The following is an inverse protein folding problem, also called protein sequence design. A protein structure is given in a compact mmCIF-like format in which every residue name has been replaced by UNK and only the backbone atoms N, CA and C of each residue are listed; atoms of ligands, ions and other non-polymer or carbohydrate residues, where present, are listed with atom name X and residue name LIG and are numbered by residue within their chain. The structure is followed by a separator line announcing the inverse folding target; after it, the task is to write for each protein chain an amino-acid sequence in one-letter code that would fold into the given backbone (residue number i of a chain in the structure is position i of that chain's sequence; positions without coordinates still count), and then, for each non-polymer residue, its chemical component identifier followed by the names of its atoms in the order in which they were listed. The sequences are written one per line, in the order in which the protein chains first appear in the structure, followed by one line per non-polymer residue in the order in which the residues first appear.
data_IF_083578162292
#
_entry.id   IF_083578162292
#
_cell.length_a   1.000
_cell.length_b   1.000
_cell.length_c   1.000
_cell.angle_alpha   90.00
_cell.angle_beta   90.00
_cell.angle_gamma   90.00
#
_symmetry.space_group_name_H-M   'P 1'
#
loop_
_entity.id
_entity.type
_entity.pdbx_description
1 polymer ?
#
# COMPACT_ATOMS: atom_id res chain seq x y z
N UNK A 1 -9.54 -8.07 1.26
CA UNK A 1 -8.90 -6.93 2.46
C UNK A 1 -10.34 -7.26 3.12
N UNK A 2 -10.24 -7.20 4.56
CA UNK A 2 -11.49 -7.33 5.72
C UNK A 2 -11.17 -6.42 6.41
N UNK A 3 -12.11 -5.76 7.32
CA UNK A 3 -12.14 -4.43 8.36
C UNK A 3 -11.77 -5.11 9.98
N UNK A 4 -12.50 -6.15 9.84
CA UNK A 4 -12.06 -6.88 11.53
C UNK A 4 -13.09 -7.27 12.05
N UNK A 5 -13.11 -7.64 13.38
CA UNK A 5 -14.86 -8.46 14.20
C UNK A 5 -14.31 -9.61 13.05
N UNK A 6 -14.95 -10.36 12.09
CA UNK A 6 -15.64 -11.55 11.33
C UNK A 6 -15.32 -11.09 10.17
N UNK A 7 -15.05 -12.27 9.38
CA UNK A 7 -15.01 -12.31 7.77
C UNK A 7 -16.36 -12.10 7.16
N UNK A 8 -16.65 -11.71 6.42
CA UNK A 8 -18.20 -11.94 5.51
C UNK A 8 -17.82 -13.29 4.29
N UNK A 9 -18.35 -13.99 4.36
CA UNK A 9 -18.34 -15.39 4.19
C UNK A 9 -18.48 -15.24 2.79
N UNK A 10 -19.42 -14.32 1.93
CA UNK A 10 -19.58 -14.23 0.86
C UNK A 10 -18.15 -13.74 -0.03
N UNK A 11 -17.59 -12.97 0.36
CA UNK A 11 -16.18 -12.08 0.10
C UNK A 11 -15.40 -13.50 0.68
N UNK A 12 -15.09 -14.41 1.32
CA UNK A 12 -14.39 -15.12 1.61
C UNK A 12 -14.59 -16.15 0.61
N UNK A 13 -15.74 -16.33 0.15
CA UNK A 13 -16.02 -17.43 -1.28
C UNK A 13 -15.60 -16.56 -2.21
N UNK A 14 -15.72 -15.50 -2.53
CA UNK A 14 -14.77 -14.99 -4.01
C UNK A 14 -13.49 -14.78 -3.09
N UNK A 15 -12.76 -15.27 -2.37
CA UNK A 15 -11.28 -15.44 -2.04
C UNK A 15 -11.07 -16.76 -2.81
N UNK A 16 -11.65 -17.86 -2.00
CA UNK A 16 -11.64 -18.95 -1.97
C UNK A 16 -11.82 -19.51 -3.49
N UNK A 17 -12.96 -19.20 -4.16
CA UNK A 17 -12.89 -19.10 -5.71
C UNK A 17 -11.94 -18.72 -6.47
N UNK A 18 -11.03 -18.22 -6.32
CA UNK A 18 -9.90 -17.50 -7.16
C UNK A 18 -8.71 -18.25 -6.88
N UNK A 19 -8.86 -19.06 -5.55
CA UNK A 19 -7.89 -20.37 -5.36
C UNK A 19 -7.35 -21.25 -6.30
N UNK A 20 -8.65 -21.10 -7.34
CA UNK A 20 -9.22 -22.37 -8.13
C UNK A 20 -9.00 -23.79 -7.85
N UNK A 21 -9.26 -23.87 -6.91
CA UNK A 21 -9.44 -25.42 -6.32
C UNK A 21 -8.04 -26.13 -5.47
N UNK A 22 -7.08 -25.09 -5.39
CA UNK A 22 -5.22 -25.24 -4.88
C UNK A 22 -5.42 -25.28 -3.77
N UNK A 23 -4.22 -25.06 -3.13
CA UNK A 23 -4.14 -25.00 -1.85
C UNK A 23 -3.88 -23.55 -1.07
N UNK A 24 -4.12 -23.26 -0.12
CA UNK A 24 -4.95 -22.24 0.89
C UNK A 24 -3.77 -22.29 2.43
N UNK A 25 -3.06 -21.48 2.33
CA UNK A 25 -2.13 -20.98 3.64
C UNK A 25 -2.75 -19.84 4.00
N UNK A 26 -3.20 -19.96 5.40
CA UNK A 26 -3.67 -19.05 6.66
C UNK A 26 -2.06 -18.46 7.51
N UNK A 27 -1.77 -17.57 6.92
CA UNK A 27 -0.64 -16.89 8.08
C UNK A 27 -0.46 -16.04 9.25
N UNK A 28 -0.30 -16.32 10.61
CA UNK A 28 -0.87 -15.62 11.47
C UNK A 28 0.90 -15.83 12.84
N UNK A 29 0.76 -15.00 13.02
CA UNK A 29 1.70 -14.36 14.62
C UNK A 29 1.54 -15.12 15.61
N UNK A 30 -0.18 -15.42 16.07
CA UNK A 30 -0.67 -15.74 17.23
C UNK A 30 -1.75 -16.40 17.02
N UNK A 31 -2.60 -16.97 18.09
CA UNK A 31 -3.96 -17.88 17.89
C UNK A 31 -3.86 -19.26 17.25
N UNK A 32 -5.28 -19.54 16.91
CA UNK A 32 -5.05 -21.01 16.42
C UNK A 32 -5.20 -21.30 14.97
N UNK A 33 -5.85 -22.41 14.44
CA UNK A 33 -5.95 -22.87 13.45
C UNK A 33 -7.86 -22.52 12.64
N UNK A 34 -8.06 -21.63 13.54
CA UNK A 34 -9.85 -21.90 13.65
C UNK A 34 -10.39 -21.30 11.32
N UNK A 35 -9.42 -21.33 11.19
CA UNK A 35 -9.52 -20.96 10.00
C UNK A 35 -9.68 -22.16 8.75
N UNK A 36 -9.12 -23.53 9.17
CA UNK A 36 -9.08 -24.10 8.24
C UNK A 36 -10.03 -25.39 8.24
N UNK A 37 -11.21 -24.95 9.10
CA UNK A 37 -12.58 -26.09 9.30
C UNK A 37 -13.27 -24.73 8.16
N UNK A 38 -13.19 -23.44 8.68
CA UNK A 38 -14.07 -22.58 7.78
C UNK A 38 -13.63 -22.58 6.13
N UNK A 39 -12.55 -22.27 6.02
CA UNK A 39 -12.38 -22.36 4.50
C UNK A 39 -12.62 -23.45 3.84
N UNK A 40 -12.19 -24.76 4.71
CA UNK A 40 -12.22 -26.25 3.91
C UNK A 40 -13.93 -26.56 3.56
N UNK A 41 -14.55 -26.54 4.68
CA UNK A 41 -16.04 -27.38 4.68
C UNK A 41 -17.10 -26.42 4.89
N UNK A 42 -17.10 -25.13 5.88
CA UNK A 42 -17.99 -24.52 5.91
C UNK A 42 -18.47 -23.42 5.09
N UNK A 43 -17.47 -22.79 3.94
CA UNK A 43 -17.88 -21.83 2.83
C UNK A 43 -18.33 -22.66 1.28
N UNK A 44 -18.29 -23.97 1.57
CA UNK A 44 -18.96 -24.41 0.57
C UNK A 44 -18.18 -24.34 -0.98
N UNK A 45 -16.76 -23.62 -1.26
CA UNK A 45 -16.06 -23.85 -1.88
C UNK A 45 -14.63 -25.14 -2.01
N UNK A 46 -14.77 -25.55 -3.31
CA UNK A 46 -14.05 -26.35 -3.49
C UNK A 46 -12.56 -26.04 -3.37
N UNK A 47 -11.62 -26.42 -2.92
CA UNK A 47 -9.98 -26.27 -2.14
C UNK A 47 -9.67 -27.41 -1.95
N UNK A 48 -8.14 -27.47 -2.14
CA UNK A 48 -7.62 -29.03 -2.10
C UNK A 48 -7.30 -28.97 -0.62
N UNK A 49 -6.52 -28.16 -0.02
CA UNK A 49 -6.05 -27.94 1.44
C UNK A 49 -6.15 -26.55 2.33
N UNK A 50 -6.25 -26.30 3.40
CA UNK A 50 -6.07 -24.94 4.20
C UNK A 50 -5.34 -25.66 5.12
N UNK A 51 -4.03 -24.96 5.43
CA UNK A 51 -3.15 -25.23 6.32
C UNK A 51 -2.97 -23.75 7.26
N UNK A 52 -3.07 -23.52 8.37
CA UNK A 52 -2.47 -22.32 8.83
C UNK A 52 -1.60 -22.54 9.75
N UNK A 53 -0.69 -21.88 9.43
CA UNK A 53 1.22 -21.42 10.07
C UNK A 53 1.06 -20.58 10.90
N UNK A 54 1.31 -20.97 12.28
CA UNK A 54 1.35 -19.61 13.17
C UNK A 54 3.32 -19.08 13.45
N UNK A 55 3.44 -18.27 12.65
CA UNK A 55 5.02 -17.90 13.05
C UNK A 55 4.84 -16.72 14.11
N UNK A 56 5.06 -17.40 15.26
CA UNK A 56 5.26 -16.58 16.26
C UNK A 56 6.49 -16.30 16.93
N UNK A 57 7.82 -16.34 16.08
CA UNK A 57 8.97 -15.69 16.42
C UNK A 57 9.53 -15.48 15.04
N UNK A 58 10.70 -14.77 15.00
CA UNK A 58 11.29 -14.70 13.52
C UNK A 58 11.95 -15.65 13.05
N UNK A 59 12.39 -16.14 13.98
CA UNK A 59 13.37 -17.80 13.29
C UNK A 59 12.19 -18.46 12.65
N UNK A 60 10.94 -18.67 12.67
CA UNK A 60 9.80 -19.06 11.51
C UNK A 60 10.07 -18.48 10.56
N UNK A 61 10.02 -17.68 10.17
CA UNK A 61 10.61 -17.10 8.45
C UNK A 61 12.14 -17.57 7.90
N UNK A 62 12.43 -18.44 8.92
CA UNK A 62 13.77 -19.26 8.06
C UNK A 62 13.46 -20.92 7.88
N UNK A 63 12.08 -20.98 8.57
CA UNK A 63 11.78 -22.37 8.31
C UNK A 63 11.51 -23.18 7.04
N UNK A 64 12.54 -24.11 6.33
CA UNK A 64 12.05 -24.60 5.21
C UNK A 64 11.05 -24.71 5.03
N UNK A 65 9.62 -25.34 6.05
CA UNK A 65 8.39 -26.23 5.76
C UNK A 65 7.14 -24.57 5.47
N UNK A 66 7.77 -23.33 6.13
CA UNK A 66 7.16 -22.09 5.99
C UNK A 66 7.91 -22.04 4.52
N UNK A 67 8.89 -21.84 3.79
CA UNK A 67 8.88 -21.56 2.56
C UNK A 67 8.38 -22.57 1.55
N UNK A 68 8.26 -23.63 1.90
CA UNK A 68 7.80 -24.90 1.10
C UNK A 68 6.26 -24.25 0.80
N UNK A 69 5.75 -24.20 2.43
CA UNK A 69 3.85 -24.14 2.09
C UNK A 69 3.58 -22.78 1.33
N UNK A 70 4.57 -21.69 1.55
CA UNK A 70 4.17 -20.40 0.55
C UNK A 70 4.52 -20.76 -0.78
N UNK A 71 5.33 -21.50 -1.43
CA UNK A 71 5.84 -21.35 -2.90
C UNK A 71 4.70 -22.80 -2.93
N UNK A 72 4.04 -23.20 -2.58
CA UNK A 72 3.07 -24.17 -3.02
C UNK A 72 1.39 -23.76 -3.00
N UNK A 73 1.14 -22.66 -2.10
CA UNK A 73 0.13 -22.19 -1.66
C UNK A 73 -0.46 -21.23 -2.97
N UNK A 74 -1.74 -21.32 -3.04
CA UNK A 74 -2.68 -20.30 -4.48
C UNK A 74 -3.50 -19.54 -4.22
N UNK A 75 -3.31 -19.46 -2.76
CA UNK A 75 -4.04 -18.39 -1.67
C UNK A 75 -3.09 -18.56 -0.31
N UNK A 76 -3.08 -16.89 -0.05
CA UNK A 76 -2.25 -16.64 0.91
C UNK A 76 -3.29 -15.85 1.77
N UNK A 77 -3.84 -16.04 3.15
CA UNK A 77 -4.18 -15.29 4.01
C UNK A 77 -3.39 -14.81 5.03
N UNK A 78 -3.35 -13.58 5.32
CA UNK A 78 -3.19 -12.91 6.37
C UNK A 78 -4.47 -13.02 7.81
N UNK A 79 -3.89 -13.31 8.63
CA UNK A 79 -5.20 -13.25 9.71
C UNK A 79 -5.50 -12.46 10.77
N UNK A 80 -6.01 -11.83 11.46
CA UNK A 80 -6.32 -11.01 12.38
C UNK A 80 -5.25 -11.29 13.87
N UNK A 81 -4.53 -10.27 14.61
CA UNK A 81 -3.17 -10.24 15.17
C UNK A 81 -2.95 -8.78 15.48
N UNK A 82 -1.13 -8.67 15.83
CA UNK A 82 -0.34 -7.82 15.91
C UNK A 82 0.13 -7.73 14.55
N UNK A 83 -0.35 -6.08 13.81
CA UNK A 83 0.56 -6.06 12.87
C UNK A 83 2.18 -5.81 12.69
N UNK A 84 2.48 -5.62 13.82
CA UNK A 84 3.93 -5.42 14.42
C UNK A 84 4.78 -6.56 14.51
N UNK A 85 4.10 -7.86 14.86
CA UNK A 85 4.60 -9.22 15.11
C UNK A 85 4.87 -9.72 13.29
N UNK A 86 3.87 -9.19 12.22
CA UNK A 86 4.09 -9.38 11.02
C UNK A 86 5.26 -8.70 10.46
N UNK A 87 4.96 -7.31 10.56
CA UNK A 87 5.95 -6.68 10.11
C UNK A 87 7.50 -6.90 10.48
N UNK A 88 7.59 -7.10 11.89
CA UNK A 88 8.80 -7.41 13.07
C UNK A 88 9.69 -8.57 12.64
N UNK A 89 8.35 -9.67 12.03
CA UNK A 89 9.08 -11.21 11.94
C UNK A 89 9.49 -11.31 10.34
N UNK A 90 8.32 -10.90 9.51
CA UNK A 90 8.49 -11.25 8.48
C UNK A 90 9.57 -10.48 7.32
N UNK A 91 9.81 -9.20 7.31
CA UNK A 91 9.68 -7.96 6.56
C UNK A 91 11.51 -8.86 6.44
N UNK A 92 12.27 -8.48 5.15
CA UNK A 92 13.90 -8.14 4.98
C UNK A 92 14.33 -9.99 5.19
N UNK A 93 12.93 -10.94 5.24
CA UNK A 93 13.53 -12.27 5.44
C UNK A 93 13.24 -13.16 4.44
N UNK A 94 13.24 -14.36 4.09
CA UNK A 94 12.84 -14.77 3.12
C UNK A 94 11.72 -15.17 2.90
N UNK A 95 10.71 -15.17 4.25
CA UNK A 95 9.41 -15.01 3.77
C UNK A 95 8.77 -13.94 3.19
N UNK A 96 8.83 -12.90 3.35
CA UNK A 96 8.62 -11.68 2.53
C UNK A 96 9.22 -11.86 1.26
N UNK A 97 10.48 -12.34 1.19
CA UNK A 97 10.85 -12.55 -0.44
C UNK A 97 10.08 -13.56 -1.23
N UNK A 98 9.49 -14.97 -1.09
CA UNK A 98 8.43 -15.80 -1.19
C UNK A 98 6.99 -15.63 -0.74
N UNK A 99 6.76 -14.57 -0.51
CA UNK A 99 5.19 -14.16 -0.86
C UNK A 99 5.15 -13.25 -2.08
N UNK A 100 6.02 -12.39 -1.57
CA UNK A 100 6.20 -11.40 -3.26
C UNK A 100 6.79 -11.62 -4.46
N UNK A 101 7.13 -12.94 -4.53
CA UNK A 101 7.38 -13.93 -5.39
C UNK A 101 6.30 -14.70 -6.02
N UNK A 102 5.27 -15.21 -4.79
CA UNK A 102 4.25 -15.90 -4.68
C UNK A 102 3.26 -14.79 -5.64
N UNK A 103 2.77 -13.60 -5.67
CA UNK A 103 2.13 -12.38 -5.64
C UNK A 103 2.66 -12.14 -7.12
N UNK A 104 4.50 -12.04 -7.79
CA UNK A 104 3.78 -11.21 -8.79
C UNK A 104 4.48 -12.02 -10.06
N UNK A 105 4.94 -13.29 -9.42
CA UNK A 105 5.22 -14.22 -10.58
C UNK A 105 4.07 -15.12 -11.01
N UNK A 106 3.68 -15.87 -9.66
CA UNK A 106 2.41 -17.19 -9.62
C UNK A 106 1.34 -16.15 -9.88
N UNK A 107 1.08 -15.31 -9.70
CA UNK A 107 -0.46 -14.27 -9.50
C UNK A 107 -1.41 -14.77 -8.37
N UNK A 108 -1.00 -15.38 -7.33
CA UNK A 108 -1.68 -16.05 -6.80
C UNK A 108 -2.58 -15.05 -5.93
N UNK A 109 -3.56 -15.64 -5.31
CA UNK A 109 -5.17 -14.48 -4.12
C UNK A 109 -4.17 -14.33 -3.35
N UNK A 110 -4.38 -13.01 -2.88
CA UNK A 110 -3.73 -12.22 -1.57
C UNK A 110 -4.86 -11.79 -0.39
N UNK A 111 -4.93 -12.14 0.38
CA UNK A 111 -5.91 -11.29 1.40
C UNK A 111 -5.49 -11.03 2.98
N UNK A 112 -6.42 -10.45 3.92
CA UNK A 112 -6.08 -10.44 4.85
C UNK A 112 -7.37 -9.49 5.87
N UNK A 113 -7.15 -9.70 6.72
CA UNK A 113 -8.19 -8.98 7.87
C UNK A 113 -7.65 -8.47 9.09
N UNK A 114 -8.12 -7.40 9.11
CA UNK A 114 -7.27 -6.15 10.77
C UNK A 114 -6.09 -6.11 10.14
N UNK A 115 -5.17 -6.81 11.20
CA UNK A 115 -3.57 -6.72 11.14
C UNK A 115 -3.28 -6.73 9.57
N UNK A 116 -3.66 -7.90 9.21
CA UNK A 116 -3.73 -8.80 7.61
C UNK A 116 -4.37 -8.26 6.81
N UNK A 117 -5.43 -7.15 7.34
CA UNK A 117 -5.53 -6.10 6.18
C UNK A 117 -4.33 -4.95 6.16
N UNK A 118 -3.99 -4.47 7.43
CA UNK A 118 -2.99 -2.99 7.85
C UNK A 118 -1.72 -3.22 7.23
N UNK A 119 -1.13 -4.50 6.82
CA UNK A 119 0.09 -4.62 6.31
C UNK A 119 0.00 -4.74 4.39
N UNK A 120 -1.68 -4.88 4.14
CA UNK A 120 -1.24 -5.24 2.82
C UNK A 120 -1.06 -3.86 1.92
N UNK A 121 -0.91 -3.12 2.26
CA UNK A 121 -0.95 -0.99 1.30
C UNK A 121 0.69 -1.42 1.40
N UNK A 122 1.28 -0.72 0.30
CA UNK A 122 2.41 -0.04 -0.08
C UNK A 122 3.19 1.01 1.42
N UNK A 123 1.84 1.77 1.46
CA UNK A 123 2.42 2.24 2.80
C UNK A 123 1.58 1.13 3.99
N UNK A 124 2.23 1.23 5.52
CA UNK A 124 1.45 0.66 5.96
C UNK A 124 1.58 1.80 7.73
N UNK A 125 0.49 1.34 8.59
CA UNK A 125 0.31 1.83 9.50
C UNK A 125 1.27 0.53 10.54
N UNK A 126 2.50 0.48 11.19
CA UNK A 126 3.19 -1.08 11.42
C UNK A 126 2.32 -1.16 13.06
N UNK A 127 1.80 0.07 13.75
CA UNK A 127 1.50 -0.15 15.08
C UNK A 127 3.05 -0.40 15.99
N UNK A 128 4.20 -0.54 15.58
CA UNK A 128 5.23 -0.83 16.32
C UNK A 128 5.37 0.19 17.84
N UNK A 129 4.79 1.16 17.73
CA UNK A 129 4.65 1.66 19.80
C UNK A 129 2.99 1.80 20.00
N UNK A 130 2.32 0.64 19.65
CA UNK A 130 0.98 0.60 19.81
C UNK A 130 -0.20 1.36 19.08
N UNK A 131 -1.26 0.91 18.88
CA UNK A 131 -2.16 1.63 18.40
C UNK A 131 -2.12 3.44 18.64
N UNK A 132 -3.18 3.89 18.17
CA UNK A 132 -2.94 5.49 18.08
C UNK A 132 -4.22 5.99 17.49
N UNK A 133 -5.59 6.75 18.85
CA UNK A 133 -6.94 7.27 18.29
C UNK A 133 -6.97 8.13 17.99
N UNK A 134 -8.19 8.56 16.70
CA UNK A 134 -7.85 9.57 16.10
C UNK A 134 -7.39 10.95 16.59
N UNK A 135 -8.32 11.56 17.57
CA UNK A 135 -7.89 12.23 18.64
C UNK A 135 -6.73 12.54 19.10
N UNK A 136 -5.49 11.36 19.26
CA UNK A 136 -3.80 11.57 19.46
C UNK A 136 -3.20 12.07 18.17
N UNK A 137 -3.56 11.04 17.16
CA UNK A 137 -3.16 11.55 15.74
C UNK A 137 -2.88 12.67 15.18
N UNK A 138 -4.34 13.41 15.71
CA UNK A 138 -4.84 14.84 15.03
C UNK A 138 -4.20 15.94 15.73
N UNK A 139 -4.04 15.71 17.15
CA UNK A 139 -3.91 17.10 18.33
C UNK A 139 -1.90 16.72 18.08
N UNK A 140 -1.44 15.72 17.46
CA UNK A 140 -0.35 15.74 17.25
C UNK A 140 0.47 15.05 15.97
N UNK A 141 0.40 14.99 14.73
CA UNK A 141 0.80 14.00 13.66
C UNK A 141 1.73 13.33 14.25
N UNK A 142 2.81 14.12 14.58
CA UNK A 142 4.02 13.54 15.23
C UNK A 142 3.86 12.76 16.73
N UNK A 143 3.09 12.64 17.21
CA UNK A 143 2.75 11.59 18.51
C UNK A 143 3.69 10.42 18.30
N UNK A 144 4.96 9.51 18.88
CA UNK A 144 5.30 8.34 18.38
C UNK A 144 4.83 7.09 18.01
N UNK A 145 3.62 7.41 18.40
CA UNK A 145 2.02 6.27 17.97
C UNK A 145 1.90 6.21 16.96
N UNK A 146 2.31 7.29 15.85
CA UNK A 146 2.08 7.49 14.65
C UNK A 146 3.21 6.63 13.77
N UNK A 147 3.16 5.80 13.74
CA UNK A 147 3.86 5.03 12.81
C UNK A 147 3.75 4.36 12.13
N UNK A 148 3.78 5.37 10.51
CA UNK A 148 3.76 4.70 9.39
C UNK A 148 5.18 4.63 8.44
N UNK A 149 5.09 3.27 7.89
CA UNK A 149 6.41 2.69 7.31
C UNK A 149 6.15 3.02 5.87
N UNK A 150 7.15 3.32 4.81
CA UNK A 150 6.68 3.23 3.68
C UNK A 150 7.65 2.51 2.79
N UNK A 151 8.69 1.23 3.42
CA UNK A 151 9.61 0.26 2.96
C UNK A 151 8.83 -0.97 2.40
N UNK A 152 9.57 -0.87 1.22
CA UNK A 152 8.23 -2.62 0.44
C UNK A 152 8.54 -3.29 1.69
N UNK A 153 7.19 -3.95 2.03
CA UNK A 153 6.82 -5.23 2.52
C UNK A 153 6.34 -6.32 1.86
N UNK A 154 5.08 -5.48 1.39
CA UNK A 154 4.38 -6.65 0.38
C UNK A 154 4.04 -5.84 -1.08
N UNK A 155 4.38 -6.39 -2.11
CA UNK A 155 4.01 -5.80 -3.35
C UNK A 155 2.79 -5.95 -4.11
N UNK A 156 1.90 -5.94 -3.58
CA UNK A 156 -0.01 -6.12 -3.76
C UNK A 156 -0.42 -4.94 -5.05
N UNK A 157 -0.61 -5.95 -6.27
CA UNK A 157 -1.53 -5.07 -7.26
C UNK A 157 -2.28 -3.78 -6.83
N UNK A 158 -2.37 -2.81 -7.42
CA UNK A 158 -3.09 -1.69 -6.99
C UNK A 158 -3.13 -1.51 -5.63
N UNK A 159 -1.91 -1.50 -4.75
CA UNK A 159 -2.02 -1.19 -3.07
C UNK A 159 -0.53 -0.09 -3.42
N UNK A 160 0.58 -0.35 -4.02
CA UNK A 160 1.34 0.59 -3.63
C UNK A 160 2.00 1.92 -3.59
N UNK A 161 0.92 2.67 -3.58
CA UNK A 161 0.16 4.18 -3.20
C UNK A 161 -0.67 4.56 -2.30
N UNK A 162 -1.13 3.37 -1.57
CA UNK A 162 -1.98 3.05 -0.88
C UNK A 162 -1.72 2.57 0.33
N UNK A 163 -2.30 3.15 1.57
CA UNK A 163 -2.76 2.77 3.13
C UNK A 163 -3.90 2.36 3.31
N UNK A 164 -3.48 1.50 4.26
CA UNK A 164 -5.09 0.23 4.65
C UNK A 164 -5.29 0.94 5.89
N UNK A 165 -6.92 0.75 5.95
CA UNK A 165 -6.71 1.00 7.58
C UNK A 165 -7.94 0.06 8.23
N UNK A 166 -8.32 -0.54 9.35
CA UNK A 166 -9.11 -1.17 9.94
C UNK A 166 -10.01 -1.21 10.91
N UNK A 167 -11.24 -2.19 11.22
CA UNK A 167 -12.27 -1.56 12.38
C UNK A 167 -12.71 -0.25 12.74
N UNK A 168 -13.11 0.46 11.35
CA UNK A 168 -13.03 1.87 10.89
C UNK A 168 -13.92 2.27 11.80
N UNK A 169 -15.02 1.99 12.13
CA UNK A 169 -16.28 2.48 12.96
C UNK A 169 -15.84 1.73 14.18
N UNK A 170 -15.72 1.48 14.83
CA UNK A 170 -15.43 0.62 16.10
C UNK A 170 -13.35 0.84 16.73
N UNK A 171 -12.80 1.73 17.20
CA UNK A 171 -13.81 3.09 17.06
C UNK A 171 -13.31 3.94 15.94
N UNK A 172 -13.92 5.23 15.83
CA UNK A 172 -13.90 5.58 14.61
C UNK A 172 -12.56 5.84 14.85
N UNK A 173 -12.16 5.82 13.02
CA UNK A 173 -10.60 5.88 13.07
C UNK A 173 -9.83 6.84 11.76
N UNK A 174 -11.25 7.75 11.32
CA UNK A 174 -11.08 8.30 10.12
C UNK A 174 -10.05 9.50 10.08
N UNK A 175 -9.79 10.28 11.55
CA UNK A 175 -8.64 11.13 12.13
C UNK A 175 -7.23 10.27 11.90
N UNK A 176 -7.19 9.28 12.31
CA UNK A 176 -5.85 9.02 12.56
C UNK A 176 -4.91 8.14 10.70
N UNK A 177 -5.96 7.73 10.32
CA UNK A 177 -6.25 7.53 8.41
C UNK A 177 -5.80 8.83 8.02
N UNK A 178 -6.63 9.75 7.70
CA UNK A 178 -6.28 11.28 7.73
C UNK A 178 -4.95 12.01 7.79
N UNK A 179 -4.48 11.51 9.00
CA UNK A 179 -3.51 11.83 9.84
C UNK A 179 -1.78 10.90 9.33
N UNK A 180 -2.29 9.37 8.47
CA UNK A 180 -1.42 9.08 8.11
C UNK A 180 -1.19 9.49 6.73
N UNK A 181 -2.14 10.08 5.97
CA UNK A 181 -2.38 10.29 4.63
C UNK A 181 -1.65 11.86 4.88
N UNK A 182 -1.43 12.74 5.37
CA UNK A 182 -0.63 14.00 6.13
C UNK A 182 0.71 13.76 6.21
N UNK A 183 1.09 13.36 6.90
CA UNK A 183 2.36 12.67 7.40
C UNK A 183 2.63 11.56 6.18
N UNK A 184 2.40 10.90 5.10
CA UNK A 184 3.10 10.30 3.95
C UNK A 184 3.55 11.47 2.99
N UNK A 185 2.46 12.25 3.25
CA UNK A 185 2.58 13.61 1.52
C UNK A 185 3.63 14.49 2.31
N UNK A 186 3.67 14.60 3.56
CA UNK A 186 4.45 15.77 4.09
C UNK A 186 6.00 15.75 4.20
N UNK A 187 6.03 14.34 4.77
CA UNK A 187 7.69 13.58 4.79
C UNK A 187 8.21 13.16 3.75
N UNK A 188 7.55 12.29 2.51
CA UNK A 188 7.65 11.65 1.49
C UNK A 188 7.59 12.56 0.43
N UNK A 189 6.52 13.20 0.21
CA UNK A 189 6.02 14.47 -1.00
C UNK A 189 5.10 13.10 -1.82
N UNK A 190 4.82 12.60 -1.39
CA UNK A 190 3.90 10.56 -2.18
C UNK A 190 2.37 11.26 -1.20
N UNK A 191 1.71 11.51 -2.78
CA UNK A 191 0.18 11.48 -2.61
C UNK A 191 -0.78 10.38 -2.39
N UNK A 192 -0.55 9.76 -1.53
CA UNK A 192 -0.71 8.37 -0.94
C UNK A 192 -2.66 8.47 -1.09
N UNK A 193 -3.13 6.86 -1.35
CA UNK A 193 -4.66 7.06 -1.21
C UNK A 193 -4.94 5.86 0.07
N UNK A 194 -5.68 6.07 0.63
CA UNK A 194 -6.52 5.14 1.71
C UNK A 194 -7.58 4.34 1.32
N UNK A 195 -7.15 3.30 1.83
CA UNK A 195 -9.00 2.06 1.77
C UNK A 195 -9.08 1.86 3.14
N UNK A 196 -10.26 2.08 3.85
CA UNK A 196 -10.19 1.42 5.30
C UNK A 196 -11.65 0.85 4.91
N UNK A 197 -12.20 -0.52 6.07
CA UNK A 197 -13.49 -1.44 6.03
C UNK A 197 -13.92 -0.84 7.32
N UNK A 198 -15.16 -1.01 8.00
CA UNK A 198 -16.07 -1.10 9.32
C UNK A 198 -15.39 -2.64 9.70
N UNK A 199 -15.58 -2.97 10.60
CA UNK A 199 -15.41 -4.83 11.25
C UNK A 199 -16.70 -5.04 9.85
N UNK A 200 -16.74 -6.10 10.09
CA UNK A 200 -17.75 -7.27 8.81
C UNK A 200 -17.74 -6.45 7.39
N UNK A 201 -16.77 -5.68 6.98
CA UNK A 201 -16.90 -4.96 6.09
C UNK A 201 -15.97 -5.88 5.16
N UNK A 202 -15.93 -6.24 3.73
CA UNK A 202 -14.72 -6.43 2.89
C UNK A 202 -14.69 -5.82 1.76
N UNK A 203 -13.22 -5.45 1.27
CA UNK A 203 -13.36 -4.70 0.08
C UNK A 203 -12.08 -5.78 -0.71
N UNK A 204 -12.70 -6.27 -1.92
CA UNK A 204 -12.30 -7.32 -3.25
C UNK A 204 -12.02 -6.76 -4.34
N UNK A 205 -10.82 -7.03 -4.46
CA UNK A 205 -10.19 -5.90 -5.90
C UNK A 205 -9.97 -7.57 -6.97
N UNK A 206 -10.45 -7.62 -7.78
CA UNK A 206 -10.06 -7.63 -9.37
C UNK A 206 -8.93 -7.58 -9.73
N UNK A 207 -8.77 -8.53 -11.03
CA UNK A 207 -7.46 -8.44 -11.55
C UNK A 207 -7.68 -6.90 -13.02
N UNK A 208 -9.24 -6.75 -12.79
CA UNK A 208 -9.22 -5.57 -13.38
C UNK A 208 -9.13 -4.33 -12.73
N UNK A 209 -9.10 -4.34 -11.86
CA UNK A 209 -8.84 -3.24 -10.34
C UNK A 209 -10.32 -2.25 -9.94
N UNK A 210 -11.08 -3.24 -10.25
CA UNK A 210 -12.49 -2.54 -10.05
C UNK A 210 -12.62 -3.60 -8.49
N UNK A 211 -12.81 -3.12 -7.58
CA UNK A 211 -12.92 -3.17 -5.91
C UNK A 211 -14.40 -3.58 -5.46
N UNK A 212 -15.01 -4.67 -5.68
CA UNK A 212 -15.85 -4.64 -5.15
C UNK A 212 -16.58 -4.67 -3.23
N UNK A 213 -17.18 -4.24 -3.13
CA UNK A 213 -17.69 -4.15 -1.53
C UNK A 213 -18.42 -5.12 -1.11
N UNK A 214 -18.32 -5.87 -0.05
CA UNK A 214 -18.69 -6.85 0.62
C UNK A 214 -19.54 -6.56 1.70
N UNK A 215 -20.50 -6.50 2.61
CA UNK A 215 -21.39 -6.41 4.05
C UNK A 215 -22.70 -6.70 3.93
N UNK A 216 -23.37 -6.60 4.93
CA UNK A 216 -24.57 -6.68 4.89
C UNK A 216 -25.63 -5.41 5.26
N UNK A 217 -25.32 -4.33 4.17
CA UNK A 217 -26.25 -3.12 3.78
C UNK A 217 -27.71 -3.90 3.30
N UNK A 218 -28.82 -3.79 3.34
CA UNK A 218 -29.10 -2.76 4.24
C UNK A 218 -29.62 -3.09 5.96
N UNK A 219 -28.87 -4.46 6.30
CA UNK A 219 -28.96 -4.95 7.47
C UNK A 219 -28.49 -4.42 8.98
N UNK A 220 -27.11 -4.02 8.07
CA UNK A 220 -26.14 -3.26 9.34
C UNK A 220 -25.77 -2.14 8.54
N UNK A 221 -25.07 -1.21 8.64
CA UNK A 221 -24.50 -0.18 8.00
C UNK A 221 -23.00 -0.08 7.86
N UNK A 222 -22.78 -1.12 6.85
CA UNK A 222 -21.60 -1.95 6.92
C UNK A 222 -20.87 -0.58 5.66
N UNK A 223 -19.45 0.00 5.91
CA UNK A 223 -19.18 0.64 5.14
C UNK A 223 -17.47 0.42 4.70
N UNK A 224 -17.09 0.83 3.31
CA UNK A 224 -15.53 1.22 2.83
C UNK A 224 -15.81 2.30 2.74
N UNK A 225 -14.44 3.06 3.09
CA UNK A 225 -13.99 4.10 2.25
C UNK A 225 -12.52 4.11 1.33
N UNK A 226 -12.88 4.79 0.12
CA UNK A 226 -11.78 5.17 -0.64
C UNK A 226 -11.47 6.88 -0.55
N UNK A 227 -9.92 7.03 -0.13
CA UNK A 227 -9.79 8.55 0.05
C UNK A 227 -8.47 8.86 -0.19
N UNK A 228 -8.48 10.26 -0.93
CA UNK A 228 -7.48 10.47 -1.72
C UNK A 228 -7.53 11.96 -1.55
N UNK A 229 -6.24 12.60 -1.92
CA UNK A 229 -6.01 13.77 -2.06
C UNK A 229 -6.71 14.81 -3.21
N UNK A 230 -7.00 16.10 -2.63
CA UNK A 230 -8.09 16.40 -3.57
C UNK A 230 -7.63 17.25 -4.66
N UNK A 231 -7.39 16.57 -6.06
CA UNK A 231 -6.65 16.66 -7.96
C UNK A 231 -6.85 17.99 -8.12
N UNK A 232 -8.02 18.01 -7.33
CA UNK A 232 -9.00 19.50 -7.97
C UNK A 232 -8.09 21.07 -7.55
N UNK A 233 -7.45 20.88 -6.71
CA UNK A 233 -6.65 22.00 -6.12
C UNK A 233 -5.18 21.99 -6.03
N UNK A 234 -4.46 23.54 -6.54
CA UNK A 234 -3.34 23.63 -7.20
C UNK A 234 -2.56 23.44 -5.77
N UNK A 235 -2.86 23.44 -4.83
CA UNK A 235 -2.16 23.67 -3.38
C UNK A 235 -2.55 22.53 -2.89
N UNK A 236 -2.20 20.89 -2.22
CA UNK A 236 -2.93 19.68 -1.45
C UNK A 236 -2.32 19.60 -0.04
N UNK A 237 -0.77 19.80 0.15
CA UNK A 237 -0.11 19.52 1.50
C UNK A 237 -1.48 19.88 2.07
N UNK A 238 -1.06 19.77 3.58
CA UNK A 238 -2.02 20.27 4.84
C UNK A 238 -1.25 21.58 5.18
N UNK A 239 -1.71 22.35 5.70
CA UNK A 239 -1.67 23.83 6.02
C UNK A 239 -0.12 23.55 7.43
N UNK A 240 -0.92 22.83 8.19
CA UNK A 240 0.12 22.46 9.16
C UNK A 240 -0.29 21.08 9.15
N UNK A 241 1.21 20.05 9.27
CA UNK A 241 1.79 19.03 9.81
C UNK A 241 3.23 19.06 10.21
N UNK A 242 2.81 19.41 11.92
CA UNK A 242 4.47 19.78 12.08
C UNK A 242 4.00 19.15 13.57
N UNK A 243 5.36 18.83 14.19
CA UNK A 243 5.72 18.28 15.66
C UNK A 243 4.91 19.74 17.07
N UNK A 244 4.13 18.53 17.55
CA UNK A 244 3.26 19.08 18.96
C UNK A 244 2.49 19.98 18.30
N UNK A 245 2.14 20.16 17.38
CA UNK A 245 0.64 21.06 16.51
C UNK A 245 -0.38 20.12 16.08
N UNK A 246 -1.57 20.74 16.31
CA UNK A 246 -2.65 19.69 15.68
C UNK A 246 -2.89 19.98 14.59
N UNK A 247 -3.25 18.56 13.69
CA UNK A 247 -3.09 18.88 12.24
C UNK A 247 -3.95 19.99 11.31
N UNK A 248 -4.00 20.55 10.42
CA UNK A 248 -4.54 21.91 9.99
C UNK A 248 -4.55 21.28 8.62
N UNK A 249 -5.70 20.38 7.85
CA UNK A 249 -5.55 20.18 6.66
C UNK A 249 -6.93 20.43 5.93
N UNK A 250 -7.10 21.89 5.71
CA UNK A 250 -8.54 22.48 5.73
C UNK A 250 -8.68 22.45 3.93
N UNK A 251 -8.20 23.41 3.19
CA UNK A 251 -7.82 23.51 1.49
C UNK A 251 -9.69 23.99 1.41
N UNK A 252 -9.97 25.25 2.28
CA UNK A 252 -11.25 25.53 1.76
C UNK A 252 -12.12 24.13 1.99
N UNK A 253 -12.22 23.49 3.57
CA UNK A 253 -13.50 22.26 2.90
C UNK A 253 -13.15 21.83 2.16
N UNK A 254 -12.10 21.49 1.10
CA UNK A 254 -12.34 20.35 0.51
C UNK A 254 -10.59 19.36 0.01
N UNK A 255 -9.79 19.53 1.14
CA UNK A 255 -8.32 18.67 1.22
C UNK A 255 -8.36 17.38 0.52
N UNK A 256 -9.44 16.33 1.12
CA UNK A 256 -9.40 15.38 0.94
C UNK A 256 -11.00 14.96 0.03
N UNK A 257 -10.85 14.37 -1.22
CA UNK A 257 -11.97 13.26 -1.69
C UNK A 257 -12.40 12.23 -1.19
N UNK A 258 -13.42 11.96 -0.79
CA UNK A 258 -13.67 10.31 -0.52
C UNK A 258 -14.90 9.85 -0.85
N UNK A 259 -14.93 8.39 -1.38
CA UNK A 259 -15.82 7.89 -2.12
C UNK A 259 -16.40 6.92 -1.03
N UNK A 260 -17.49 7.31 0.00
CA UNK A 260 -17.86 6.18 0.82
C UNK A 260 -19.18 5.45 0.41
N UNK A 261 -18.79 3.96 0.13
CA UNK A 261 -19.37 3.21 -0.67
C UNK A 261 -20.03 1.81 0.51
N UNK A 262 -21.49 1.30 0.62
CA UNK A 262 -21.92 0.71 0.98
C UNK A 262 -21.34 -0.86 0.84
N UNK A 263 -21.29 -1.88 1.62
CA UNK A 263 -20.91 -3.17 1.61
C UNK A 263 -21.90 -3.78 1.13
N UNK A 264 -22.56 -4.44 0.18
CA UNK A 264 -24.07 -5.11 -0.01
C UNK A 264 -23.22 -6.48 0.33
N UNK A 265 -24.24 -7.59 0.24
CA UNK A 265 -23.78 -9.14 0.88
C UNK A 265 -23.31 -9.80 -0.74
N UNK A 266 -23.90 -9.37 -1.71
CA UNK A 266 -23.34 -9.81 -3.09
C UNK A 266 -22.14 -8.63 -3.82
N UNK A 267 -21.72 -7.76 -3.43
CA UNK A 267 -20.79 -7.82 -3.52
C UNK A 267 -21.05 -6.27 -5.00
N UNK A 268 -22.35 -5.89 -5.31
CA UNK A 268 -23.02 -5.26 -6.11
C UNK A 268 -22.03 -3.57 -6.18
N UNK A 269 -21.67 -3.53 -5.41
CA UNK A 269 -21.54 -1.83 -5.30
C UNK A 269 -19.63 -2.07 -5.30
N UNK A 270 -19.69 -0.77 -5.94
CA UNK A 270 -17.95 -1.17 -6.58
C UNK A 270 -17.56 0.17 -7.14
N UNK A 271 -15.98 0.05 -6.75
CA UNK A 271 -15.03 1.40 -6.59
C UNK A 271 -13.59 1.14 -7.75
N UNK A 272 -13.50 2.26 -9.02
CA UNK A 272 -12.55 1.92 -9.76
C UNK A 272 -10.76 2.35 -9.54
N UNK A 273 -10.13 1.55 -8.85
CA UNK A 273 -8.60 2.03 -8.47
C UNK A 273 -7.88 1.91 -9.80
N UNK A 274 -8.07 2.01 -10.58
CA UNK A 274 -7.13 2.38 -12.18
C UNK A 274 -7.32 4.29 -12.15
N UNK A 275 -8.38 4.51 -11.75
CA UNK A 275 -9.17 5.94 -12.11
C UNK A 275 -8.87 6.60 -10.96
N UNK A 276 -9.38 5.84 -9.83
CA UNK A 276 -9.85 6.60 -8.36
C UNK A 276 -10.58 7.55 -8.37
N UNK A 277 -11.75 7.73 -9.95
CA UNK A 277 -12.86 8.85 -10.03
C UNK A 277 -14.13 8.14 -10.12
N UNK A 278 -14.29 6.87 -10.13
CA UNK A 278 -15.53 6.02 -10.36
C UNK A 278 -15.82 5.33 -9.80
N UNK A 279 -16.85 4.89 -8.99
CA UNK A 279 -17.97 4.23 -8.59
C UNK A 279 -19.20 4.46 -8.79
N UNK A 280 -19.59 2.69 -8.20
CA UNK A 280 -21.07 2.48 -8.19
C UNK A 280 -21.75 2.03 -6.37
N UNK A 281 -22.91 2.61 -6.60
CA UNK A 281 -23.29 2.35 -5.24
C UNK A 281 -23.18 3.12 -3.73
N UNK A 282 -22.39 4.10 -3.75
CA UNK A 282 -21.82 5.16 -2.87
C UNK A 282 -21.77 6.56 -3.52
N UNK A 283 -21.04 7.30 -2.60
CA UNK A 283 -21.39 8.44 -2.51
C UNK A 283 -19.89 9.67 -2.02
N UNK A 284 -19.66 10.82 -2.80
CA UNK A 284 -18.66 11.71 -2.92
C UNK A 284 -18.80 12.52 -1.67
N UNK A 285 -17.56 12.49 -0.76
CA UNK A 285 -17.84 13.38 -0.04
C UNK A 285 -16.32 14.11 -0.05
N UNK A 286 -16.50 15.43 0.38
CA UNK A 286 -15.26 16.27 0.74
C UNK A 286 -14.96 16.03 2.39
N UNK A 287 -13.57 15.71 2.70
CA UNK A 287 -13.40 15.51 3.69
C UNK A 287 -11.94 16.45 4.46
N UNK A 288 -12.14 17.00 5.44
CA UNK A 288 -10.94 18.28 6.10
C UNK A 288 -10.85 18.51 7.48
N UNK A 289 -9.57 19.06 7.43
CA UNK A 289 -9.14 18.81 9.06
C UNK A 289 -9.13 20.13 9.76
N UNK A 290 -9.95 20.78 10.47
CA UNK A 290 -9.71 22.22 11.09
C UNK A 290 -9.05 21.90 12.72
N UNK A 291 -7.92 22.32 12.90
CA UNK A 291 -7.45 22.38 14.61
C UNK A 291 -7.61 20.90 15.22
N UNK A 292 -7.57 19.74 14.16
CA UNK A 292 -7.04 18.97 14.61
C UNK A 292 -8.52 17.78 15.02
N UNK A 293 -9.95 18.43 14.61
CA UNK A 293 -10.94 17.93 14.04
C UNK A 293 -11.26 17.56 12.70
N UNK A 294 -12.08 16.39 12.44
CA UNK A 294 -11.96 15.91 11.20
C UNK A 294 -13.62 16.76 11.37
N UNK A 295 -13.91 17.07 9.98
CA UNK A 295 -15.08 17.51 8.84
C UNK A 295 -15.33 17.11 8.19
N UNK A 296 -16.59 16.85 7.63
CA UNK A 296 -16.60 16.51 6.12
C UNK A 296 -18.26 17.16 5.87
N UNK A 297 -17.82 16.77 4.02
CA UNK A 297 -19.40 17.95 3.61
C UNK A 297 -19.93 17.00 2.17
N UNK A 298 -20.71 17.05 1.67
CA UNK A 298 -21.18 16.01 -0.11
C UNK A 298 -20.50 17.04 -0.49
N UNK A 299 -20.64 16.01 -1.71
CA UNK A 299 -19.44 16.78 -2.65
C UNK A 299 -19.85 15.89 -3.66
N UNK A 300 -19.46 16.47 -5.29
CA UNK A 300 -19.25 15.95 -6.68
C UNK A 300 -18.64 15.23 -6.77
N UNK A 301 -18.91 14.39 -7.64
CA UNK A 301 -17.65 13.49 -8.04
C UNK A 301 -16.10 14.00 -8.74
N UNK A 302 -15.43 13.52 -8.30
CA UNK A 302 -13.85 13.97 -8.55
C UNK A 302 -14.00 14.13 -9.76
N UNK A 303 -12.79 15.63 -10.42
CA UNK A 303 -12.64 15.72 -11.44
C UNK A 303 -11.22 16.15 -11.69
N UNK A 304 -10.54 15.13 -11.41
CA UNK A 304 -8.92 15.30 -11.82
C UNK A 304 -8.95 15.53 -13.27
N UNK A 305 -8.77 16.94 -13.74
CA UNK A 305 -8.08 16.96 -14.89
C UNK A 305 -6.55 16.35 -14.94
N UNK A 306 -6.75 15.18 -16.41
CA UNK A 306 -5.44 14.91 -16.40
C UNK A 306 -4.79 15.83 -16.20
N UNK A 307 -3.56 15.79 -15.39
CA UNK A 307 -2.15 17.05 -15.28
C UNK A 307 -2.03 16.67 -16.63
N UNK A 308 -2.00 17.87 -17.48
CA UNK A 308 -0.78 18.19 -18.86
C UNK A 308 -0.08 18.32 -18.25
N UNK A 309 0.62 17.02 -17.46
CA UNK A 309 1.77 15.92 -18.08
C UNK A 309 1.03 16.48 -19.77
N UNK A 310 1.69 17.34 -20.10
CA UNK A 310 2.58 16.79 -21.41
C UNK A 310 3.53 15.38 -20.51
N UNK A 311 2.63 14.24 -21.39
CA UNK A 311 3.57 13.42 -21.16
C UNK A 311 5.00 13.97 -21.95
N UNK A 312 5.50 14.60 -21.09
CA UNK A 312 7.21 14.93 -21.62
C UNK A 312 7.46 13.27 -21.63
N UNK A 313 7.00 12.58 -22.94
CA UNK A 313 7.66 11.25 -23.89
C UNK A 313 9.48 12.08 -23.50
N UNK A 314 9.20 11.86 -22.34
CA UNK A 314 11.01 11.25 -22.05
C UNK A 314 11.19 10.03 -23.03
N UNK A 315 11.69 10.68 -24.35
CA UNK A 315 12.34 9.78 -25.05
C UNK A 315 13.40 9.09 -24.31
N UNK A 316 13.13 8.61 -23.12
CA UNK A 316 14.32 8.00 -22.89
C UNK A 316 14.41 6.76 -23.36
N UNK A 317 14.36 6.86 -25.27
CA UNK A 317 15.15 6.37 -25.58
C UNK A 317 16.35 6.14 -25.48
N UNK A 318 16.72 5.02 -24.63
CA UNK A 318 18.07 4.30 -24.99
C UNK A 318 18.68 4.66 -23.79
N UNK A 319 19.08 4.92 -22.67
CA UNK A 319 20.33 4.99 -22.23
C UNK A 319 21.12 3.94 -22.71
N UNK A 320 22.73 4.37 -22.71
CA UNK A 320 23.44 2.95 -23.31
C UNK A 320 24.16 3.26 -21.92
N UNK A 321 24.90 2.28 -21.38
CA UNK A 321 25.91 2.12 -20.15
C UNK A 321 27.24 0.99 -20.41
N UNK A 322 28.58 1.97 -20.89
CA UNK A 322 29.58 1.13 -21.56
C UNK A 322 30.76 1.32 -20.06
N UNK A 323 31.74 0.30 -20.12
CA UNK A 323 31.52 -0.83 -20.85
C UNK A 323 30.55 -1.46 -19.58
N UNK A 324 30.04 -2.89 -20.34
CA UNK A 324 29.11 -3.55 -19.37
C UNK A 324 29.22 -5.04 -19.65
N UNK A 325 29.51 -5.63 -18.85
CA UNK A 325 30.41 -5.71 -17.55
C UNK A 325 31.47 -4.68 -17.22
N UNK A 326 31.43 -4.39 -16.26
CA UNK A 326 32.64 -3.30 -16.16
C UNK A 326 33.40 -3.93 -15.06
N UNK A 327 35.01 -3.79 -15.26
CA UNK A 327 35.64 -4.11 -14.69
C UNK A 327 36.82 -3.43 -13.75
N UNK A 328 37.25 -2.11 -14.32
CA UNK A 328 38.16 -1.28 -13.79
C UNK A 328 38.07 -0.09 -14.94
N UNK A 329 38.17 1.14 -14.01
CA UNK A 329 38.20 2.59 -14.42
C UNK A 329 37.02 3.06 -14.78
N UNK A 330 36.42 3.70 -15.55
CA UNK A 330 35.27 4.68 -15.86
C UNK A 330 34.45 3.72 -16.85
N UNK A 331 32.96 4.18 -16.16
CA UNK A 331 31.51 4.07 -16.52
C UNK A 331 31.10 5.04 -17.43
N UNK A 332 30.90 4.78 -18.32
CA UNK A 332 30.13 6.00 -19.62
C UNK A 332 29.02 5.27 -19.50
N UNK A 333 28.00 6.56 -19.06
CA UNK A 333 26.53 6.58 -19.19
C UNK A 333 26.16 7.98 -20.39
N UNK A 334 25.27 6.98 -21.44
CA UNK A 334 24.86 8.12 -22.35
C UNK A 334 23.39 8.09 -22.73
N UNK A 335 22.96 8.96 -22.57
CA UNK A 335 21.09 9.76 -22.48
C UNK A 335 21.22 10.53 -23.71
N UNK A 336 19.71 10.01 -24.57
CA UNK A 336 19.12 11.24 -25.42
C UNK A 336 18.48 12.10 -24.55
N UNK A 337 18.85 13.54 -25.10
CA UNK A 337 17.67 14.80 -24.35
C UNK A 337 18.47 15.54 -22.85
N UNK A 338 17.89 16.04 -22.30
CA UNK A 338 18.31 16.84 -21.39
C UNK A 338 18.56 15.72 -20.17
N UNK A 339 20.13 15.94 -19.78
CA UNK A 339 20.49 14.80 -18.92
C UNK A 339 19.82 14.66 -17.22
N UNK A 340 20.54 14.02 -16.42
CA UNK A 340 19.76 13.84 -15.32
C UNK A 340 20.32 14.77 -14.52
N UNK A 341 19.61 15.16 -12.94
CA UNK A 341 20.50 16.50 -12.38
C UNK A 341 20.93 15.42 -11.69
N UNK A 342 20.79 14.29 -11.29
CA UNK A 342 21.62 13.38 -10.16
C UNK A 342 21.61 12.03 -10.92
N UNK A 343 22.83 11.05 -10.86
CA UNK A 343 22.96 10.07 -11.22
C UNK A 343 23.69 9.55 -9.64
N UNK A 344 22.67 8.00 -9.58
CA UNK A 344 23.54 7.41 -8.26
C UNK A 344 23.85 5.98 -8.84
N UNK A 345 24.68 5.82 -8.20
CA UNK A 345 25.13 4.19 -8.29
C UNK A 345 25.13 3.78 -6.97
N UNK A 346 24.38 2.18 -6.81
CA UNK A 346 24.12 1.54 -5.52
C UNK A 346 23.93 -0.02 -5.97
N UNK A 347 24.68 -0.22 -4.93
CA UNK A 347 24.45 -1.94 -4.79
C UNK A 347 23.16 -2.69 -5.05
N UNK A 348 23.08 -3.80 -4.65
CA UNK A 348 21.77 -4.15 -4.96
C UNK A 348 20.84 -4.18 -3.42
N UNK A 349 21.58 -4.20 -2.05
CA UNK A 349 21.23 -4.29 -1.11
C UNK A 349 20.30 -2.23 -0.89
N UNK A 350 20.39 -1.55 -1.98
CA UNK A 350 20.43 0.09 -1.62
C UNK A 350 21.56 0.76 -1.12
N UNK A 351 22.92 0.16 -0.62
CA UNK A 351 23.86 1.05 -0.78
C UNK A 351 24.13 1.82 -1.39
N UNK A 352 24.40 3.07 -1.07
CA UNK A 352 24.79 3.71 -2.16
C UNK A 352 26.48 3.92 -2.28
N UNK A 353 26.82 3.94 -3.54
CA UNK A 353 28.15 3.74 -3.72
C UNK A 353 28.97 4.85 -4.73
N UNK A 354 27.73 5.83 -5.03
CA UNK A 354 28.53 7.36 -5.93
C UNK A 354 27.15 7.65 -6.14
N UNK A 355 27.41 9.05 -5.75
CA UNK A 355 26.62 9.86 -6.24
C UNK A 355 27.11 11.35 -7.45
N UNK A 356 26.54 11.51 -8.53
CA UNK A 356 27.11 12.40 -9.13
C UNK A 356 25.97 13.60 -9.11
N UNK A 357 26.45 14.92 -9.33
CA UNK A 357 25.40 16.03 -9.57
C UNK A 357 25.89 16.55 -11.15
N UNK A 358 25.29 16.07 -12.43
CA UNK A 358 25.63 16.81 -13.23
C UNK A 358 24.40 17.25 -13.72
N UNK A 359 24.65 18.61 -14.47
CA UNK A 359 23.72 19.40 -14.78
C UNK A 359 23.58 19.03 -16.40
N UNK A 360 22.66 18.79 -17.31
CA UNK A 360 22.07 19.17 -18.39
C UNK A 360 23.46 18.36 -19.89
N UNK A 361 24.00 17.24 -19.77
CA UNK A 361 24.50 16.59 -21.19
C UNK A 361 24.41 15.87 -21.58
N UNK A 362 24.42 15.41 -22.49
CA UNK A 362 24.10 14.33 -23.17
C UNK A 362 25.06 12.96 -22.97
N UNK A 363 26.06 12.74 -22.28
CA UNK A 363 26.90 12.05 -21.34
C UNK A 363 27.58 12.16 -20.17
N UNK A 364 27.65 10.87 -19.27
CA UNK A 364 28.30 11.51 -18.24
C UNK A 364 29.27 10.00 -17.89
N UNK A 365 30.17 10.54 -17.07
CA UNK A 365 31.69 9.49 -16.77
C UNK A 365 31.52 9.45 -15.09
N UNK A 366 31.14 8.16 -14.93
CA UNK A 366 31.51 7.66 -13.76
C UNK A 366 32.38 7.11 -13.32
N UNK A 367 33.81 7.62 -12.20
CA UNK A 367 35.05 6.50 -11.95
C UNK A 367 34.95 6.01 -10.38
N UNK A 368 34.20 5.16 -10.07
CA UNK A 368 33.97 4.60 -8.60
C UNK A 368 34.90 4.14 -8.51
N UNK A 369 35.73 4.27 -7.35
CA UNK A 369 36.89 3.94 -6.33
C UNK A 369 36.26 2.44 -6.37
N UNK A 370 36.98 1.59 -6.25
CA UNK A 370 37.58 0.06 -6.35
C UNK A 370 35.82 -0.39 -6.17
N UNK A 371 35.43 -0.98 -6.61
CA UNK A 371 33.69 -1.59 -6.80
C UNK A 371 34.13 -3.27 -6.46
N UNK A 372 33.68 -3.74 -5.40
CA UNK A 372 33.67 -5.29 -5.04
C UNK A 372 33.28 -6.04 -6.11
N UNK A 373 33.78 -7.19 -6.89
CA UNK A 373 32.53 -7.48 -8.14
C UNK A 373 30.73 -7.85 -7.53
N UNK A 374 30.24 -7.53 -8.24
CA UNK A 374 29.00 -7.57 -7.70
C UNK A 374 27.86 -6.85 -9.19
N UNK A 375 26.49 -7.26 -9.16
CA UNK A 375 25.33 -6.11 -9.38
C UNK A 375 25.49 -4.88 -8.81
N UNK A 376 25.04 -4.05 -9.59
CA UNK A 376 24.92 -2.33 -9.35
C UNK A 376 23.81 -1.85 -10.50
N UNK A 377 23.03 -0.89 -9.65
CA UNK A 377 21.83 -0.22 -10.26
C UNK A 377 22.20 0.76 -10.51
N UNK A 378 21.99 1.65 -11.23
CA UNK A 378 22.38 3.06 -11.64
C UNK A 378 21.12 3.70 -12.03
N UNK A 379 20.53 4.39 -11.02
CA UNK A 379 19.66 5.40 -10.48
C UNK A 379 19.76 6.93 -11.38
N UNK A 380 18.59 7.22 -12.46
CA UNK A 380 19.06 8.29 -12.88
C UNK A 380 17.49 9.64 -12.53
N UNK A 381 17.70 10.81 -11.75
CA UNK A 381 16.89 11.78 -11.39
C UNK A 381 16.90 12.35 -12.34
N UNK A 382 15.70 13.38 -12.57
CA UNK A 382 15.68 14.33 -13.51
C UNK A 382 14.60 15.37 -12.72
N UNK A 383 14.98 16.78 -13.03
CA UNK A 383 13.94 17.55 -12.32
C UNK A 383 12.56 17.49 -12.64
N UNK A 384 11.90 17.53 -11.72
CA UNK A 384 10.35 17.75 -12.11
C UNK A 384 10.45 19.46 -12.28
N UNK A 385 9.87 19.66 -13.43
CA UNK A 385 10.00 21.18 -13.56
C UNK A 385 8.83 21.70 -13.46
N UNK A 386 8.63 22.22 -11.87
CA UNK A 386 7.75 23.33 -11.86
C UNK A 386 7.80 24.39 -12.53
N UNK A 387 6.73 24.37 -13.53
CA UNK A 387 5.82 25.29 -14.29
C UNK A 387 5.22 26.73 -13.17
N UNK A 388 6.01 27.88 -13.06
CA UNK A 388 5.19 28.48 -12.40
C UNK A 388 4.44 29.65 -12.92
#
# INVERSE_FOLDING_TARGET
MMGGASEHDEAMKWFLQRCNGGDVLVLRASGSNGYNAYMYSQLGVDINSVETIVCNSPDASFDPYVHQQINQAEGIWFAGGDQWDYVSYWRNTPVDSLINLAITERNIVIGGTSAGMAILGGFYFNAKNGTVTSSAAMANPYTSRVSVDSTSFLTVPFLDDVITDTHYDNPDRKGRQITFLARILTDWGIEAKGIACDEYTAVCIGTDGIAQVYGDYPGNDDNAWFIQTNCELDLRTPEQCIIGSPLIWDRNETALKVYNIKGTNSGTNTFDLNTWTKGNGGEWQNWYVTNGTVNDSESDRIHCQPTNTESIDLDIESFNIYPNPFHEGSIVIEYNGTGPEVIILSSMDGTEVLREHQPGVYSTILTPDKLPAGIYMISLQYRHIIHT
#
